data_IF_396623506719
#
_entry.id   IF_396623506719
#
_cell.length_a   1.000
_cell.length_b   1.000
_cell.length_c   1.000
_cell.angle_alpha   90.00
_cell.angle_beta   90.00
_cell.angle_gamma   90.00
#
_symmetry.space_group_name_H-M   'P 1'
#
loop_
_entity.id
_entity.type
_entity.pdbx_description
1 polymer ?
#
# COMPACT_ATOMS: atom_id res chain seq x y z
N UNK A 1 12.29 -23.21 16.60
CA UNK A 1 13.27 -23.15 16.17
C UNK A 1 12.92 -22.78 14.96
N UNK A 2 12.16 -21.27 15.00
CA UNK A 2 11.41 -20.39 13.50
C UNK A 2 12.66 -20.00 13.09
N UNK A 3 12.56 -19.75 12.18
CA UNK A 3 13.77 -19.49 10.93
C UNK A 3 13.21 -17.14 10.89
N UNK A 4 14.11 -16.85 11.35
CA UNK A 4 13.91 -15.20 11.03
C UNK A 4 14.18 -14.98 9.70
N UNK A 5 13.14 -14.77 9.20
CA UNK A 5 12.97 -14.18 8.27
C UNK A 5 13.81 -12.50 8.01
N UNK A 6 14.94 -12.04 7.31
CA UNK A 6 15.25 -11.13 6.95
C UNK A 6 14.41 -10.11 6.59
N UNK A 7 13.09 -9.43 6.87
CA UNK A 7 12.63 -8.63 5.94
C UNK A 7 13.27 -7.54 5.66
N UNK A 8 14.36 -7.78 4.34
CA UNK A 8 15.69 -7.22 3.62
C UNK A 8 15.28 -6.45 2.61
N UNK A 9 14.52 -5.16 2.20
CA UNK A 9 14.20 -4.63 1.67
C UNK A 9 14.16 -3.26 2.31
N UNK A 10 14.87 -2.14 1.54
CA UNK A 10 15.00 -0.63 2.03
C UNK A 10 13.45 0.28 1.00
N UNK A 11 12.88 0.96 1.72
CA UNK A 11 11.63 1.25 0.89
C UNK A 11 12.72 1.80 -0.29
N UNK A 12 12.16 2.04 -1.03
CA UNK A 12 12.44 2.67 -2.52
C UNK A 12 12.11 3.96 -2.80
N UNK A 13 12.61 5.14 -3.24
CA UNK A 13 12.52 6.63 -3.17
C UNK A 13 12.79 6.56 -4.55
N UNK A 14 12.02 7.07 -5.78
CA UNK A 14 11.95 7.49 -7.32
C UNK A 14 11.74 8.96 -6.77
N UNK A 15 12.20 10.05 -8.12
CA UNK A 15 11.55 11.13 -8.43
C UNK A 15 11.32 10.89 -9.83
N UNK A 16 10.02 11.24 -10.42
CA UNK A 16 9.28 10.86 -11.20
C UNK A 16 8.62 12.30 -12.25
N UNK A 17 9.28 12.17 -13.30
CA UNK A 17 8.74 13.41 -14.21
C UNK A 17 8.48 12.68 -15.64
N UNK A 18 7.67 13.74 -16.46
CA UNK A 18 6.84 12.88 -17.59
C UNK A 18 8.08 12.02 -18.45
N UNK A 19 9.24 12.17 -18.30
CA UNK A 19 9.83 11.44 -19.32
C UNK A 19 10.66 10.07 -18.42
N UNK A 20 10.67 10.34 -17.34
CA UNK A 20 11.86 10.06 -16.90
C UNK A 20 11.41 9.13 -14.68
N UNK A 21 11.82 8.54 -14.31
CA UNK A 21 11.51 8.01 -12.94
C UNK A 21 13.01 7.92 -13.00
N UNK A 22 13.96 8.49 -11.64
CA UNK A 22 15.06 7.66 -11.16
C UNK A 22 14.78 7.95 -9.65
N UNK A 23 15.56 6.76 -9.31
CA UNK A 23 15.95 6.50 -7.98
C UNK A 23 16.77 7.17 -7.01
N UNK A 24 16.30 7.64 -5.98
CA UNK A 24 16.81 9.01 -5.05
C UNK A 24 17.80 7.55 -4.29
N UNK A 25 19.23 8.18 -3.51
CA UNK A 25 20.35 7.83 -2.63
C UNK A 25 19.67 8.03 -0.99
N UNK A 26 18.21 8.80 -1.12
CA UNK A 26 17.97 8.79 0.17
C UNK A 26 16.76 9.46 0.56
N UNK A 27 15.56 9.17 1.30
CA UNK A 27 14.38 9.61 1.58
C UNK A 27 14.52 11.44 1.35
N UNK A 28 13.46 11.71 0.58
CA UNK A 28 13.54 13.36 0.49
C UNK A 28 12.59 13.63 2.03
N UNK A 29 13.13 15.16 1.96
CA UNK A 29 13.02 15.73 3.37
C UNK A 29 11.87 16.94 2.99
N UNK A 30 11.32 17.22 1.66
CA UNK A 30 10.26 18.01 1.96
C UNK A 30 9.89 17.54 0.04
N UNK A 31 8.43 18.10 0.02
CA UNK A 31 7.50 17.71 -1.21
C UNK A 31 8.43 17.64 -2.49
N UNK A 32 8.29 16.97 -3.78
CA UNK A 32 9.20 17.45 -4.78
C UNK A 32 9.00 18.73 -5.33
N UNK A 33 9.58 19.72 -5.80
CA UNK A 33 9.19 21.31 -6.31
C UNK A 33 8.60 21.05 -7.68
N UNK A 34 9.29 19.73 -8.61
CA UNK A 34 8.81 19.09 -9.57
C UNK A 34 8.15 18.23 -9.85
N UNK A 35 7.43 17.68 -10.87
CA UNK A 35 6.77 16.03 -10.61
C UNK A 35 6.81 15.54 -9.60
N UNK A 36 7.07 14.44 -8.90
CA UNK A 36 6.34 13.67 -8.07
C UNK A 36 7.95 12.50 -7.39
N UNK A 37 7.31 12.57 -5.94
CA UNK A 37 8.26 11.51 -5.56
C UNK A 37 7.25 10.06 -5.39
N UNK A 38 7.74 9.33 -5.49
CA UNK A 38 7.10 8.04 -5.30
C UNK A 38 7.72 7.21 -4.38
N UNK A 39 6.92 6.83 -3.62
CA UNK A 39 7.66 5.69 -2.46
C UNK A 39 6.82 4.26 -2.65
N UNK A 40 7.76 3.29 -3.26
CA UNK A 40 7.73 1.94 -3.83
C UNK A 40 8.05 1.05 -1.80
N UNK A 41 7.21 0.37 -1.28
CA UNK A 41 6.95 -0.24 -0.58
C UNK A 41 6.72 -1.71 -0.65
N UNK A 42 6.98 -2.73 0.03
CA UNK A 42 5.91 -4.39 0.23
C UNK A 42 5.26 -4.05 1.01
N UNK A 43 4.26 -5.14 0.85
CA UNK A 43 3.02 -5.33 1.53
C UNK A 43 3.81 -6.27 3.15
N UNK A 44 4.60 -6.63 2.84
CA UNK A 44 5.09 -7.16 3.93
C UNK A 44 6.36 -5.63 5.22
N UNK A 45 6.82 -5.25 4.58
CA UNK A 45 7.18 -4.14 5.01
C UNK A 45 6.33 -2.87 5.60
N UNK A 46 5.06 -2.88 4.60
CA UNK A 46 3.87 -2.09 5.18
C UNK A 46 3.24 -2.78 6.09
N UNK A 47 3.51 -4.10 6.48
CA UNK A 47 2.87 -4.88 8.02
C UNK A 47 3.24 -4.40 9.09
N UNK A 48 4.33 -5.01 9.09
CA UNK A 48 5.58 -4.86 10.08
C UNK A 48 5.47 -3.67 10.68
N UNK A 49 4.99 -2.28 9.86
CA UNK A 49 5.17 -1.07 10.94
C UNK A 49 4.32 -0.20 9.72
N UNK A 50 3.02 -0.03 10.20
CA UNK A 50 2.43 1.04 9.06
C UNK A 50 2.59 2.50 9.67
N UNK A 51 2.70 2.78 11.26
CA UNK A 51 2.91 4.01 11.18
C UNK A 51 4.08 4.73 10.47
N UNK A 52 5.28 3.60 10.34
CA UNK A 52 6.33 4.44 9.44
C UNK A 52 5.96 4.79 8.10
N UNK A 53 4.91 4.46 7.50
CA UNK A 53 4.34 5.04 6.18
C UNK A 53 3.62 6.40 6.56
N UNK A 54 2.79 6.34 7.67
CA UNK A 54 1.91 7.47 8.04
C UNK A 54 2.53 8.37 8.35
N UNK A 55 4.19 7.63 9.43
CA UNK A 55 5.05 9.16 9.76
C UNK A 55 5.67 10.06 8.41
N UNK A 56 5.94 8.95 7.13
CA UNK A 56 6.63 9.31 6.78
C UNK A 56 6.02 10.30 5.43
N UNK A 57 4.55 10.29 5.43
CA UNK A 57 3.71 10.55 4.22
C UNK A 57 3.03 12.29 5.02
N UNK A 58 3.26 12.49 6.26
CA UNK A 58 3.34 13.26 7.49
C UNK A 58 4.21 14.28 7.20
N UNK A 59 5.31 13.77 7.53
CA UNK A 59 6.69 14.86 7.50
C UNK A 59 7.06 15.21 6.30
N UNK A 60 6.71 14.67 5.46
CA UNK A 60 6.62 15.37 3.94
C UNK A 60 5.38 16.30 3.26
N UNK A 61 3.85 15.82 3.50
CA UNK A 61 3.02 16.28 2.97
C UNK A 61 2.02 17.31 3.87
N UNK A 62 2.55 17.04 5.34
CA UNK A 62 1.56 17.74 6.30
C UNK A 62 0.08 16.53 6.45
N UNK A 63 -0.27 16.11 5.92
CA UNK A 63 -1.63 15.12 5.75
C UNK A 63 -1.18 14.07 6.50
N UNK A 64 -2.27 13.09 7.46
CA UNK A 64 -2.25 12.11 7.38
C UNK A 64 -2.91 10.93 7.01
N UNK A 65 -2.30 9.82 6.50
CA UNK A 65 -3.13 8.71 6.13
C UNK A 65 -4.38 8.21 7.20
N UNK A 66 -5.50 7.72 7.01
CA UNK A 66 -6.27 7.67 7.78
C UNK A 66 -5.94 5.94 8.41
N UNK A 67 -6.28 5.76 9.16
CA UNK A 67 -5.96 4.17 10.18
C UNK A 67 -6.75 3.04 9.03
N UNK A 68 -8.17 3.37 8.86
CA UNK A 68 -9.26 2.94 7.81
C UNK A 68 -8.47 2.18 6.14
N UNK A 69 -7.65 3.31 6.04
CA UNK A 69 -6.99 3.29 4.53
C UNK A 69 -5.64 2.40 4.78
N UNK A 70 -4.98 2.20 6.04
CA UNK A 70 -3.49 1.35 6.27
C UNK A 70 -4.34 0.22 6.49
N UNK A 71 -4.94 -0.26 7.04
CA UNK A 71 -5.83 -1.29 7.45
C UNK A 71 -6.29 -1.95 5.95
N UNK A 72 -6.80 -1.33 5.04
CA UNK A 72 -7.10 -1.62 3.50
C UNK A 72 -5.65 -1.85 3.14
N UNK A 73 -5.35 -0.95 2.86
CA UNK A 73 -3.53 -1.59 1.89
C UNK A 73 -3.22 -2.62 2.27
N UNK A 74 -3.28 -2.67 3.75
CA UNK A 74 -2.42 -3.94 4.57
C UNK A 74 -3.13 -5.39 4.49
N UNK A 75 -4.89 -5.23 3.77
CA UNK A 75 -4.81 -6.47 3.80
C UNK A 75 -5.36 -6.93 2.22
N UNK A 76 -4.31 -8.27 2.31
CA UNK A 76 -3.98 -8.63 0.89
C UNK A 76 -5.70 -9.61 0.53
N UNK A 77 -6.61 -9.76 1.11
CA UNK A 77 -8.22 -10.19 0.49
C UNK A 77 -8.77 -8.74 0.47
N UNK A 78 -8.66 -7.92 0.46
CA UNK A 78 -9.53 -6.34 0.46
C UNK A 78 -9.80 -6.64 -1.61
N UNK A 79 -11.08 -6.76 -1.88
CA UNK A 79 -11.15 -6.22 -3.27
C UNK A 79 -10.46 -5.30 -3.90
N UNK A 80 -11.02 -5.00 -5.18
CA UNK A 80 -10.29 -3.87 -6.12
C UNK A 80 -11.36 -2.76 -5.22
N UNK A 81 -10.58 -1.33 -5.05
CA UNK A 81 -11.61 -0.34 -4.77
C UNK A 81 -10.93 1.01 -4.94
N UNK A 82 -11.81 1.97 -4.61
CA UNK A 82 -11.27 3.28 -4.89
C UNK A 82 -11.51 4.12 -4.17
N UNK A 83 -10.89 5.31 -2.90
CA UNK A 83 -11.67 6.26 -2.21
C UNK A 83 -11.05 7.25 -2.65
N UNK A 84 -11.96 8.62 -1.84
CA UNK A 84 -11.07 9.96 -2.52
C UNK A 84 -11.23 10.49 -0.38
N UNK A 85 -10.35 11.11 -0.46
CA UNK A 85 -10.52 11.93 0.79
C UNK A 85 -10.31 13.67 0.74
N UNK A 86 -10.80 14.79 1.23
CA UNK A 86 -10.49 15.82 0.51
C UNK A 86 -8.67 15.94 0.46
N UNK A 87 -7.44 15.33 1.19
CA UNK A 87 -6.26 15.33 0.98
C UNK A 87 -5.68 14.54 0.05
N UNK A 88 -6.07 13.45 -0.11
CA UNK A 88 -5.36 12.33 -0.69
C UNK A 88 -6.58 11.31 -1.46
N UNK A 89 -6.26 10.68 -2.33
CA UNK A 89 -7.15 9.46 -3.34
C UNK A 89 -6.07 8.08 -2.80
N UNK A 90 -7.08 7.19 -2.48
CA UNK A 90 -6.60 5.69 -2.47
C UNK A 90 -7.34 5.08 -3.74
N UNK A 91 -6.25 3.81 -3.98
CA UNK A 91 -6.29 3.23 -4.80
C UNK A 91 -6.03 1.62 -5.00
N UNK A 92 -6.81 0.70 -4.66
CA UNK A 92 -6.87 -0.99 -4.57
C UNK A 92 -6.69 -1.69 -5.58
N UNK A 93 -5.64 -2.16 -6.06
CA UNK A 93 -5.90 -3.35 -7.30
C UNK A 93 -5.56 -4.63 -7.30
N UNK A 94 -6.98 -5.87 -7.36
CA UNK A 94 -6.42 -6.81 -7.07
C UNK A 94 -5.95 -7.82 -8.25
N UNK A 95 -4.89 -8.14 -8.47
CA UNK A 95 -3.89 -9.13 -9.95
C UNK A 95 -5.30 -9.92 -10.17
N UNK A 96 -5.52 -10.04 -11.17
CA UNK A 96 -6.59 -11.53 -11.45
C UNK A 96 -5.78 -12.40 -12.03
N UNK A 97 -4.95 -13.01 -11.20
CA UNK A 97 -4.68 -14.47 -11.30
C UNK A 97 -5.79 -15.65 -12.02
N UNK A 98 -5.65 -16.11 -12.88
CA UNK A 98 -6.48 -17.16 -13.33
C UNK A 98 -6.23 -18.33 -12.40
N UNK A 99 -7.28 -19.02 -11.48
CA UNK A 99 -7.29 -19.52 -10.45
C UNK A 99 -7.19 -19.30 -9.24
N UNK A 100 -7.02 -18.41 -8.30
CA UNK A 100 -6.80 -17.27 -7.47
C UNK A 100 -7.99 -16.55 -7.03
N UNK A 101 -9.25 -17.53 -7.43
CA UNK A 101 -10.73 -17.14 -7.02
C UNK A 101 -10.71 -17.60 -5.17
N UNK A 102 -10.51 -17.10 -4.57
CA UNK A 102 -10.82 -17.55 -3.15
C UNK A 102 -11.88 -16.55 -2.96
N UNK A 103 -12.81 -16.83 -3.73
CA UNK A 103 -14.10 -16.15 -3.57
C UNK A 103 -14.61 -16.96 -2.24
N UNK A 104 -14.97 -15.51 -0.67
CA UNK A 104 -15.60 -15.81 -0.08
C UNK A 104 -16.63 -16.64 -0.04
N UNK A 105 -16.80 -17.62 0.67
CA UNK A 105 -17.50 -18.71 1.34
C UNK A 105 -18.98 -19.01 -0.46
N UNK A 106 -18.41 -20.32 -1.18
CA UNK A 106 -19.62 -20.33 -2.06
C UNK A 106 -20.69 -20.14 -1.46
N UNK A 107 -21.94 -19.20 -2.18
CA UNK A 107 -23.70 -19.13 -1.96
C UNK A 107 -23.95 -20.56 -1.73
N UNK A 108 -23.56 -21.57 -1.59
CA UNK A 108 -24.30 -22.87 -1.58
C UNK A 108 -24.45 -23.15 -0.64
N UNK A 109 -23.81 -22.98 1.12
CA UNK A 109 -24.18 -23.48 2.45
C UNK A 109 -25.43 -22.12 2.52
N UNK A 110 -26.35 -21.41 1.99
CA UNK A 110 -27.17 -20.55 2.69
C UNK A 110 -28.76 -21.35 2.23
N UNK A 111 -28.82 -22.58 1.87
CA UNK A 111 -30.32 -23.38 1.18
C UNK A 111 -30.17 -25.06 2.58
N UNK A 112 -29.17 -24.75 3.68
CA UNK A 112 -29.48 -25.49 4.48
C UNK A 112 -29.40 -25.20 5.69
N UNK A 113 -30.71 -24.03 6.34
CA UNK A 113 -31.04 -24.01 7.53
C UNK A 113 -32.32 -25.09 7.41
N UNK A 114 -32.87 -26.03 8.69
CA UNK A 114 -33.97 -26.39 8.82
C UNK A 114 -34.73 -25.59 9.19
#
# INVERSE_FOLDING_TARGET
MARSGTLSGEMIWLHVQPELAVRLEAAPQAPAATGFHWLDLTHEQLHADKEVLRTVVLDLTGERIDDLHLKDAANLQHPSYFDSTADYQMLVFRKLTPGEDRSLTPLADVDHLP
#
